data_IF_073589496541
#
_entry.id   IF_073589496541
#
_cell.length_a   1.000
_cell.length_b   1.000
_cell.length_c   1.000
_cell.angle_alpha   90.00
_cell.angle_beta   90.00
_cell.angle_gamma   90.00
#
_symmetry.space_group_name_H-M   'P 1'
#
loop_
_entity.id
_entity.type
_entity.pdbx_description
1 polymer ?
#
# COMPACT_ATOMS: atom_id res chain seq x y z
N UNK A 1 27.99 11.54 -22.14
CA UNK A 1 27.50 12.27 -20.84
C UNK A 1 27.76 10.94 -19.45
N UNK A 2 28.48 11.44 -18.63
CA UNK A 2 28.65 10.26 -18.04
C UNK A 2 28.17 9.79 -16.68
N UNK A 3 27.58 8.78 -16.58
CA UNK A 3 25.94 8.36 -16.26
C UNK A 3 26.25 7.73 -14.61
N UNK A 4 27.81 7.74 -14.48
CA UNK A 4 28.06 6.40 -13.12
C UNK A 4 27.73 7.67 -12.17
N UNK A 5 27.33 6.81 -10.70
CA UNK A 5 27.29 7.14 -9.65
C UNK A 5 28.37 7.68 -9.25
N UNK A 6 28.17 9.40 -8.13
CA UNK A 6 29.68 9.79 -8.00
C UNK A 6 29.36 9.89 -6.31
N UNK A 7 28.08 10.01 -5.94
CA UNK A 7 28.03 10.08 -4.44
C UNK A 7 26.92 9.54 -4.06
N UNK A 8 26.46 9.24 -2.92
CA UNK A 8 25.42 8.54 -2.26
C UNK A 8 24.70 9.61 -0.75
N UNK A 9 24.47 10.28 -0.51
CA UNK A 9 24.20 10.59 0.88
C UNK A 9 22.40 10.21 1.16
N UNK A 10 22.56 10.42 1.95
CA UNK A 10 21.47 10.10 3.36
C UNK A 10 21.36 10.82 4.45
N UNK A 11 20.16 11.14 4.85
CA UNK A 11 20.18 11.87 6.04
C UNK A 11 18.44 11.11 6.70
N UNK A 12 18.07 11.71 7.79
CA UNK A 12 16.71 11.30 8.15
C UNK A 12 15.57 12.60 7.80
N UNK A 13 14.63 11.93 7.72
CA UNK A 13 13.57 13.17 7.73
C UNK A 13 12.42 12.54 8.72
N UNK A 14 11.69 13.16 9.16
CA UNK A 14 10.04 13.05 9.63
C UNK A 14 9.18 12.75 8.59
N UNK A 15 7.93 11.84 8.97
CA UNK A 15 7.18 11.48 8.42
C UNK A 15 5.80 12.05 9.04
N UNK A 16 4.47 11.46 8.61
CA UNK A 16 3.37 12.12 8.83
C UNK A 16 2.75 11.36 10.38
N UNK A 17 3.32 10.73 10.97
CA UNK A 17 3.28 10.47 12.31
C UNK A 17 4.37 10.42 12.97
N UNK A 18 5.16 11.64 12.90
CA UNK A 18 6.65 12.12 13.35
C UNK A 18 7.45 11.08 13.61
N UNK A 19 7.47 9.92 13.25
CA UNK A 19 8.42 8.88 13.14
C UNK A 19 9.55 9.19 12.18
N UNK A 20 11.13 8.91 12.40
CA UNK A 20 11.95 9.27 11.59
C UNK A 20 11.65 8.31 10.18
N UNK A 21 12.44 8.90 9.16
CA UNK A 21 12.50 8.07 8.08
C UNK A 21 13.86 8.09 6.75
N UNK A 22 14.39 7.47 6.36
CA UNK A 22 15.34 7.68 5.25
C UNK A 22 15.09 8.28 4.13
N UNK A 23 15.49 9.35 3.86
CA UNK A 23 16.04 10.13 2.69
C UNK A 23 16.92 10.26 1.84
N UNK A 24 17.23 9.51 0.77
CA UNK A 24 18.68 9.36 0.11
C UNK A 24 18.32 10.24 -1.19
N UNK A 25 20.06 10.67 -1.49
CA UNK A 25 20.43 11.83 -2.71
C UNK A 25 21.14 10.55 -3.65
N UNK A 26 21.35 10.35 -4.31
CA UNK A 26 21.84 10.03 -5.58
C UNK A 26 22.57 11.00 -6.48
N UNK A 27 23.70 11.53 -6.46
CA UNK A 27 24.61 12.01 -7.51
C UNK A 27 25.02 11.51 -9.08
N UNK A 28 25.24 11.37 -9.75
CA UNK A 28 26.05 11.49 -11.10
C UNK A 28 27.27 12.49 -11.10
N UNK A 29 28.21 11.75 -12.50
CA UNK A 29 29.39 12.59 -12.41
C UNK A 29 29.20 13.30 -13.45
N UNK A 30 27.80 14.07 -13.66
CA UNK A 30 27.66 14.85 -14.91
C UNK A 30 26.86 15.98 -13.89
N UNK A 31 26.85 15.82 -11.94
CA UNK A 31 26.06 16.30 -11.00
C UNK A 31 24.48 16.11 -11.17
N UNK A 32 24.02 15.57 -11.89
CA UNK A 32 22.71 14.84 -12.31
C UNK A 32 22.20 14.68 -10.64
N UNK A 33 21.28 14.62 -10.13
CA UNK A 33 20.78 14.11 -9.28
C UNK A 33 19.33 13.24 -8.79
N UNK A 34 19.06 12.05 -8.04
CA UNK A 34 17.95 11.66 -7.49
C UNK A 34 17.93 11.52 -6.56
N UNK A 35 16.08 11.95 -5.85
CA UNK A 35 16.33 11.97 -4.40
C UNK A 35 14.83 11.02 -4.37
N UNK A 36 15.18 10.27 -3.06
CA UNK A 36 13.69 9.15 -2.50
C UNK A 36 13.71 9.41 -1.39
N UNK A 37 12.95 9.54 -0.60
CA UNK A 37 12.18 9.20 0.95
C UNK A 37 11.51 7.94 1.22
N UNK A 38 11.64 6.63 1.92
CA UNK A 38 10.83 5.92 1.76
C UNK A 38 9.94 5.94 2.99
N UNK A 39 8.97 5.45 2.48
CA UNK A 39 7.81 5.82 3.18
C UNK A 39 8.24 4.67 4.61
N UNK A 40 7.41 4.36 5.95
CA UNK A 40 7.09 3.09 6.89
C UNK A 40 5.72 3.04 7.02
N UNK A 41 4.71 1.76 6.43
CA UNK A 41 3.84 1.28 6.19
C UNK A 41 3.44 1.36 8.32
N UNK A 42 1.95 1.56 8.62
CA UNK A 42 1.36 1.58 9.60
C UNK A 42 1.21 0.38 10.28
N UNK A 43 0.68 -0.50 9.46
CA UNK A 43 0.69 -2.27 9.50
C UNK A 43 1.80 -2.90 8.98
N UNK A 44 1.87 -3.80 9.36
CA UNK A 44 3.10 -4.97 8.47
C UNK A 44 3.05 -6.21 8.34
N UNK A 45 2.69 -7.42 7.67
CA UNK A 45 2.92 -8.17 7.08
C UNK A 45 4.03 -9.13 7.67
N UNK A 46 3.79 -10.15 8.11
CA UNK A 46 4.55 -10.99 9.14
C UNK A 46 6.08 -11.51 8.25
N UNK A 47 5.72 -11.77 7.23
CA UNK A 47 7.26 -11.66 5.74
C UNK A 47 7.65 -10.64 5.40
N UNK A 48 7.02 -9.42 5.93
CA UNK A 48 7.71 -8.31 4.88
C UNK A 48 8.96 -8.02 5.56
N UNK A 49 9.94 -7.47 4.58
CA UNK A 49 11.09 -7.09 4.50
C UNK A 49 11.45 -5.93 5.25
N UNK A 50 12.62 -6.32 6.60
CA UNK A 50 12.99 -5.97 7.52
C UNK A 50 13.38 -4.38 7.51
N UNK A 51 12.37 -3.30 7.69
CA UNK A 51 12.72 -2.09 8.03
C UNK A 51 13.83 -2.10 9.27
N UNK A 52 14.88 -1.44 9.56
CA UNK A 52 16.40 -1.28 10.05
C UNK A 52 16.03 -0.17 10.77
N UNK A 53 15.78 -0.61 11.97
CA UNK A 53 15.30 0.48 13.45
C UNK A 53 16.55 0.87 14.79
N UNK A 54 16.89 1.96 15.17
CA UNK A 54 18.07 1.23 15.62
C UNK A 54 17.98 0.95 17.05
N UNK A 55 16.77 0.92 17.99
CA UNK A 55 16.61 0.38 18.71
C UNK A 55 17.23 0.81 20.20
N UNK A 56 17.54 2.19 20.24
CA UNK A 56 18.37 2.67 20.99
C UNK A 56 16.96 3.86 21.62
N UNK A 57 17.61 4.45 22.97
CA UNK A 57 16.52 5.69 23.18
C UNK A 57 16.10 7.00 22.71
N UNK A 58 16.61 6.90 21.73
CA UNK A 58 16.55 8.56 20.27
C UNK A 58 15.68 8.00 19.83
N UNK A 59 14.37 8.92 19.26
CA UNK A 59 13.10 8.69 18.65
C UNK A 59 12.04 7.17 19.46
N UNK A 60 12.42 7.37 20.70
CA UNK A 60 11.86 6.07 21.19
C UNK A 60 12.24 4.66 20.99
N UNK A 61 13.07 4.16 20.13
CA UNK A 61 13.84 3.23 19.54
C UNK A 61 13.39 3.56 18.16
N UNK A 62 12.94 4.40 17.15
CA UNK A 62 12.50 4.36 16.23
C UNK A 62 13.61 4.94 15.35
N UNK A 63 14.22 5.26 15.76
CA UNK A 63 16.45 5.55 14.73
C UNK A 63 16.18 4.93 13.51
N UNK A 64 16.94 5.95 12.78
CA UNK A 64 17.14 5.42 11.44
C UNK A 64 19.02 5.49 11.24
N UNK A 65 19.30 5.82 11.83
CA UNK A 65 20.94 5.90 12.08
C UNK A 65 21.81 5.01 11.48
N UNK A 66 21.29 3.60 11.71
CA UNK A 66 22.08 2.77 11.01
C UNK A 66 22.14 1.94 9.76
N UNK A 67 20.69 2.16 9.10
CA UNK A 67 20.48 2.42 8.07
C UNK A 67 21.15 3.88 7.05
N UNK A 68 21.02 4.76 7.48
CA UNK A 68 21.88 5.98 7.30
C UNK A 68 23.04 5.51 6.97
N UNK A 69 23.76 5.08 8.07
CA UNK A 69 25.47 4.85 8.50
C UNK A 69 25.58 3.49 7.20
N UNK A 70 24.70 2.63 7.00
CA UNK A 70 24.92 1.43 5.79
C UNK A 70 24.82 2.22 4.36
N UNK A 71 23.95 2.80 4.27
CA UNK A 71 24.20 4.12 3.04
C UNK A 71 25.25 4.60 2.48
N UNK A 72 25.76 5.17 3.68
CA UNK A 72 26.92 6.43 3.19
C UNK A 72 28.12 5.18 3.49
N UNK A 73 28.28 4.29 4.19
CA UNK A 73 29.51 3.74 4.02
C UNK A 73 29.37 2.13 2.77
N UNK A 74 28.94 1.08 3.47
CA UNK A 74 28.77 -0.09 2.81
C UNK A 74 28.39 0.15 1.46
N UNK A 75 26.84 0.59 1.16
CA UNK A 75 26.30 0.61 -0.15
C UNK A 75 26.77 1.47 -0.91
N UNK A 76 27.29 3.19 -0.64
CA UNK A 76 28.25 3.80 -1.29
C UNK A 76 29.07 3.77 -1.68
N UNK A 77 30.37 2.46 -1.00
CA UNK A 77 31.50 1.92 -1.65
C UNK A 77 31.26 0.90 -2.94
N UNK A 78 30.08 0.37 -2.45
CA UNK A 78 29.72 -0.70 -3.56
C UNK A 78 28.98 0.35 -4.83
N UNK A 79 28.24 0.98 -5.05
CA UNK A 79 27.68 1.44 -5.86
C UNK A 79 28.46 2.36 -6.97
N UNK A 80 29.37 3.57 -5.87
CA UNK A 80 29.92 4.72 -6.91
C UNK A 80 31.02 3.57 -7.86
N UNK A 81 30.50 4.78 -9.12
CA UNK A 81 31.10 4.15 -10.38
C UNK A 81 30.00 3.04 -11.12
N UNK A 82 29.22 2.90 -10.43
CA UNK A 82 28.14 2.25 -11.61
C UNK A 82 27.36 3.06 -12.30
N UNK A 83 26.83 2.71 -13.54
CA UNK A 83 25.98 3.06 -14.42
C UNK A 83 24.49 3.40 -13.96
N UNK A 84 23.91 4.39 -13.16
CA UNK A 84 23.41 4.65 -12.74
C UNK A 84 21.54 4.27 -13.68
N UNK A 85 22.03 4.05 -14.81
CA UNK A 85 20.91 3.78 -15.92
C UNK A 85 20.87 2.05 -15.69
N UNK A 86 21.49 1.33 -15.46
CA UNK A 86 21.38 0.38 -15.41
C UNK A 86 20.77 -0.71 -13.73
N UNK A 87 19.55 -0.31 -13.54
CA UNK A 87 18.87 -0.13 -12.36
C UNK A 87 18.67 -1.85 -11.80
N UNK A 88 18.47 -3.01 -12.77
CA UNK A 88 18.58 -4.32 -12.33
C UNK A 88 20.32 -4.47 -11.91
N UNK A 89 21.28 -4.06 -12.75
CA UNK A 89 22.34 -4.55 -11.62
C UNK A 89 22.31 -3.67 -10.45
N UNK A 90 22.05 -2.42 -10.09
CA UNK A 90 22.00 -2.13 -8.88
C UNK A 90 21.68 -2.62 -7.64
N UNK A 91 20.31 -2.89 -8.13
CA UNK A 91 18.80 -3.73 -7.34
C UNK A 91 19.85 -4.58 -6.79
N UNK A 92 20.32 -5.76 -7.92
CA UNK A 92 21.04 -6.96 -7.57
C UNK A 92 22.58 -6.75 -6.60
N UNK A 93 23.38 -5.96 -6.62
CA UNK A 93 24.40 -5.82 -5.69
C UNK A 93 23.58 -5.14 -4.36
N UNK A 94 22.65 -4.18 -4.03
CA UNK A 94 22.07 -4.43 -2.53
C UNK A 94 21.28 -5.46 -2.08
N UNK A 95 20.59 -6.43 -3.11
CA UNK A 95 20.50 -7.31 -2.76
C UNK A 95 21.29 -8.51 -2.41
N UNK A 96 22.66 -8.68 -3.21
CA UNK A 96 24.06 -9.54 -2.80
C UNK A 96 24.26 -9.11 -1.88
N UNK A 97 24.48 -7.70 -1.44
CA UNK A 97 25.11 -7.41 -0.42
C UNK A 97 24.51 -6.96 1.08
N UNK A 98 23.53 -7.41 0.92
CA UNK A 98 22.41 -7.93 2.44
C UNK A 98 22.89 -9.32 2.89
N UNK A 99 22.53 -10.19 1.40
CA UNK A 99 23.18 -11.35 1.55
C UNK A 99 21.81 -12.24 2.45
N UNK A 100 20.51 -11.55 2.58
CA UNK A 100 19.69 -12.29 3.47
C UNK A 100 18.12 -11.88 2.48
N UNK A 101 17.49 -13.02 3.03
CA UNK A 101 16.03 -13.82 2.40
C UNK A 101 15.04 -11.79 2.79
N UNK A 102 15.20 -11.06 3.76
CA UNK A 102 14.47 -10.31 4.46
C UNK A 102 14.90 -8.98 4.08
N UNK A 103 16.25 -8.72 3.80
CA UNK A 103 17.28 -7.55 3.97
C UNK A 103 17.69 -7.66 5.84
N UNK A 104 17.86 -7.90 6.36
CA UNK A 104 17.86 -7.72 7.82
C UNK A 104 19.33 -7.12 8.24
N UNK A 105 20.26 -7.44 7.10
CA UNK A 105 21.37 -6.65 7.19
C UNK A 105 21.78 -5.45 7.45
N UNK A 106 21.20 -4.26 5.88
CA UNK A 106 21.40 -3.48 5.58
C UNK A 106 20.20 -2.56 6.05
N UNK A 107 18.98 -3.19 6.13
CA UNK A 107 17.22 -2.40 6.08
C UNK A 107 16.74 -2.36 4.57
N UNK A 108 15.86 -2.93 4.58
CA UNK A 108 14.80 -2.55 3.28
C UNK A 108 14.63 -0.88 3.32
N UNK A 109 14.61 -0.49 3.81
CA UNK A 109 14.49 1.39 4.02
C UNK A 109 15.53 1.84 4.02
N UNK A 110 17.15 1.57 4.12
CA UNK A 110 18.65 1.53 2.68
C UNK A 110 18.14 1.33 1.83
N UNK A 111 17.78 -0.05 1.16
CA UNK A 111 18.08 -0.73 0.19
C UNK A 111 17.22 0.15 -0.89
N UNK A 112 15.97 0.16 -0.22
CA UNK A 112 14.99 0.68 -1.17
C UNK A 112 14.76 2.68 -1.25
N UNK A 113 15.29 3.16 -0.21
CA UNK A 113 15.82 4.52 -0.56
C UNK A 113 16.80 4.98 -1.39
N UNK A 114 18.08 3.67 -1.56
CA UNK A 114 18.81 4.18 -2.61
C UNK A 114 18.34 4.10 -4.17
N UNK A 115 18.18 2.36 -4.32
CA UNK A 115 17.24 1.93 -5.51
C UNK A 115 16.22 3.07 -5.93
N UNK A 116 15.33 3.57 -5.55
CA UNK A 116 14.68 4.63 -5.98
C UNK A 116 15.17 6.07 -5.88
N UNK A 117 15.97 6.38 -5.23
CA UNK A 117 16.92 7.44 -5.95
C UNK A 117 17.81 7.44 -7.00
N UNK A 118 18.15 6.48 -7.03
CA UNK A 118 19.24 5.85 -8.41
C UNK A 118 18.03 6.10 -9.23
N UNK A 119 17.56 5.06 -9.72
CA UNK A 119 15.92 5.02 -10.44
C UNK A 119 15.70 7.07 -11.03
N UNK A 120 15.08 7.80 -9.99
CA UNK A 120 15.44 9.27 -9.99
C UNK A 120 16.41 9.73 -10.51
N UNK A 121 17.46 9.33 -10.13
CA UNK A 121 18.48 10.02 -11.13
C UNK A 121 18.95 9.70 -12.06
N UNK A 122 18.70 8.21 -12.65
CA UNK A 122 18.57 7.69 -14.26
C UNK A 122 17.61 8.74 -14.99
N UNK A 123 16.29 8.89 -14.09
CA UNK A 123 15.00 9.44 -15.55
C UNK A 123 15.58 11.47 -15.50
N UNK A 124 16.20 11.57 -14.63
CA UNK A 124 16.74 12.93 -14.94
C UNK A 124 18.16 13.28 -15.56
N UNK A 125 19.03 12.44 -15.63
CA UNK A 125 20.05 12.01 -16.20
C UNK A 125 19.47 12.02 -17.89
N UNK A 126 18.42 11.23 -18.49
CA UNK A 126 17.96 11.01 -19.92
C UNK A 126 17.22 11.91 -20.03
N UNK A 127 16.60 12.84 -19.18
CA UNK A 127 15.26 13.88 -19.31
C UNK A 127 14.34 13.55 -19.71
N UNK A 128 13.59 12.29 -18.53
CA UNK A 128 12.62 11.84 -18.46
C UNK A 128 11.92 12.01 -17.30
N UNK A 129 10.34 11.87 -17.84
CA UNK A 129 9.58 11.26 -16.14
C UNK A 129 9.79 10.01 -16.11
N UNK A 130 9.80 9.56 -14.78
CA UNK A 130 10.45 8.44 -13.81
C UNK A 130 9.08 7.19 -14.78
N UNK A 131 8.11 7.66 -15.15
CA UNK A 131 7.05 6.83 -15.21
C UNK A 131 7.62 6.15 -16.95
N UNK A 132 8.36 7.11 -17.76
CA UNK A 132 9.26 6.81 -18.92
C UNK A 132 10.05 5.89 -19.04
N UNK A 133 10.71 5.36 -17.73
CA UNK A 133 11.67 4.17 -17.76
C UNK A 133 11.16 2.86 -17.51
N UNK A 134 9.61 2.59 -17.73
CA UNK A 134 9.38 1.39 -17.39
C UNK A 134 8.74 1.17 -19.07
N UNK A 135 8.80 -0.25 -19.30
CA UNK A 135 8.51 -0.59 -20.80
C UNK A 135 7.04 -0.48 -21.05
N UNK A 136 6.19 0.19 -21.94
CA UNK A 136 4.99 0.02 -21.93
C UNK A 136 4.66 -1.28 -22.78
N UNK A 137 4.37 -2.54 -21.62
CA UNK A 137 3.85 -3.64 -21.96
C UNK A 137 2.60 -4.32 -22.20
N UNK A 138 1.69 -2.89 -21.44
CA UNK A 138 -0.17 -2.95 -21.62
C UNK A 138 -0.68 -1.64 -22.37
N UNK A 139 0.74 -0.88 -22.79
CA UNK A 139 -0.39 0.18 -23.69
C UNK A 139 0.27 1.57 -23.55
N UNK A 140 -0.03 2.83 -24.03
CA UNK A 140 0.53 3.82 -23.76
C UNK A 140 -0.15 3.89 -22.02
N UNK A 141 0.71 4.71 -21.12
CA UNK A 141 0.62 5.20 -20.03
C UNK A 141 -0.87 6.29 -20.06
N UNK A 142 -1.52 5.57 -18.73
CA UNK A 142 -2.97 6.56 -18.18
C UNK A 142 -2.62 6.59 -16.67
N UNK A 143 -3.69 7.49 -16.46
CA UNK A 143 -3.81 7.62 -14.96
C UNK A 143 -4.70 6.88 -14.49
N UNK A 144 -4.38 6.09 -13.50
CA UNK A 144 -5.30 4.69 -12.85
C UNK A 144 -6.89 5.32 -12.18
N UNK A 145 -7.68 4.67 -11.95
CA UNK A 145 -8.66 4.94 -11.26
C UNK A 145 -8.51 5.10 -9.58
N UNK A 146 -8.59 6.25 -8.90
CA UNK A 146 -8.51 6.78 -7.63
C UNK A 146 -9.03 5.62 -6.95
N UNK A 147 -8.90 5.17 -6.05
CA UNK A 147 -8.93 4.69 -4.82
C UNK A 147 -8.53 5.36 -3.40
N UNK A 148 -9.78 5.56 -2.71
CA UNK A 148 -9.79 7.06 -1.93
C UNK A 148 -10.38 6.73 -0.39
N UNK A 149 -9.45 6.55 0.64
CA UNK A 149 -9.98 6.00 1.57
C UNK A 149 -10.51 7.01 2.47
N UNK A 150 -12.00 7.37 2.61
CA UNK A 150 -12.42 8.22 3.43
C UNK A 150 -13.04 8.34 4.66
N UNK A 151 -12.82 6.55 5.57
CA UNK A 151 -13.16 6.94 6.85
C UNK A 151 -12.13 5.24 7.10
N UNK A 152 -11.96 6.18 8.31
CA UNK A 152 -10.53 4.78 9.08
C UNK A 152 -10.95 3.91 10.36
N UNK A 153 -10.80 2.65 10.61
CA UNK A 153 -11.12 2.01 11.64
C UNK A 153 -9.19 1.54 11.93
N UNK A 154 -9.23 0.07 12.28
CA UNK A 154 -8.35 -0.69 12.64
C UNK A 154 -6.70 -0.07 13.01
N UNK A 155 -5.91 -0.69 13.02
CA UNK A 155 -4.53 0.43 13.14
C UNK A 155 -4.74 1.28 12.71
N UNK A 156 -5.27 1.86 11.77
CA UNK A 156 -5.62 3.31 11.44
C UNK A 156 -6.28 4.36 12.18
N UNK A 157 -7.09 3.66 13.09
CA UNK A 157 -7.93 4.78 13.97
C UNK A 157 -8.11 4.40 15.61
N UNK A 158 -7.91 5.29 16.64
CA UNK A 158 -8.58 5.15 17.67
C UNK A 158 -10.09 5.15 17.92
N UNK A 159 -10.61 4.06 17.39
CA UNK A 159 -12.35 4.23 17.61
C UNK A 159 -12.60 2.51 17.88
N UNK A 160 -14.04 2.24 17.94
CA UNK A 160 -14.39 0.78 17.66
C UNK A 160 -14.77 0.17 16.22
N UNK A 161 -14.11 0.86 14.97
CA UNK A 161 -14.40 -0.17 14.11
C UNK A 161 -13.40 -1.15 13.32
N UNK A 162 -13.23 -2.63 12.98
CA UNK A 162 -12.40 -3.21 13.14
C UNK A 162 -12.20 -2.91 11.83
N UNK A 163 -12.82 -3.00 10.64
CA UNK A 163 -12.57 -2.94 9.47
C UNK A 163 -11.42 -1.61 8.90
N UNK A 164 -10.03 -1.87 8.58
CA UNK A 164 -9.26 -0.56 8.59
C UNK A 164 -9.41 0.48 7.60
N UNK A 165 -9.93 0.20 6.75
CA UNK A 165 -10.35 0.90 5.40
C UNK A 165 -11.63 1.41 4.87
N UNK A 166 -12.04 2.19 4.63
CA UNK A 166 -13.39 2.00 3.99
C UNK A 166 -13.01 3.48 2.53
N UNK A 167 -13.21 2.86 1.51
CA UNK A 167 -13.14 3.48 0.37
C UNK A 167 -13.61 3.61 -0.73
N UNK A 168 -14.00 4.80 -1.21
CA UNK A 168 -14.80 5.09 -2.19
C UNK A 168 -13.66 5.14 -3.96
N UNK A 169 -14.26 4.48 -5.11
CA UNK A 169 -14.14 4.31 -5.97
C UNK A 169 -14.79 5.02 -6.78
N UNK A 170 -14.51 6.17 -7.73
CA UNK A 170 -14.85 7.60 -8.26
C UNK A 170 -14.74 6.58 -10.42
N UNK A 171 -15.06 5.66 -10.59
CA UNK A 171 -14.80 4.49 -11.48
C UNK A 171 -15.24 5.67 -12.90
N UNK A 172 -17.15 6.27 -12.76
CA UNK A 172 -17.49 5.86 -13.70
C UNK A 172 -17.31 7.52 -14.84
N UNK A 173 -16.56 8.00 -14.80
CA UNK A 173 -15.69 9.08 -15.16
C UNK A 173 -14.50 9.73 -16.58
N UNK A 174 -14.75 10.35 -17.20
CA UNK A 174 -13.49 9.90 -18.37
C UNK A 174 -12.39 10.54 -17.87
N UNK A 175 -12.01 11.21 -17.14
CA UNK A 175 -10.90 11.78 -16.86
C UNK A 175 -10.74 11.71 -14.94
N UNK A 176 -9.46 11.30 -14.62
CA UNK A 176 -8.86 11.73 -13.46
C UNK A 176 -9.30 12.50 -12.51
N UNK A 177 -9.60 13.67 -13.38
CA UNK A 177 -9.92 15.26 -13.18
C UNK A 177 -11.19 15.51 -12.12
N UNK A 178 -11.97 14.55 -13.01
CA UNK A 178 -13.65 14.41 -12.57
C UNK A 178 -13.67 13.35 -11.69
N UNK A 179 -12.72 12.02 -11.29
CA UNK A 179 -13.20 11.34 -10.36
C UNK A 179 -12.48 12.03 -8.92
N UNK A 180 -11.79 13.11 -9.41
CA UNK A 180 -10.84 12.94 -7.98
C UNK A 180 -11.90 14.58 -7.65
N UNK A 181 -12.45 15.13 -8.46
CA UNK A 181 -13.27 15.93 -7.97
C UNK A 181 -14.87 15.64 -7.67
N UNK A 182 -14.78 14.26 -7.72
CA UNK A 182 -15.98 13.59 -6.98
C UNK A 182 -15.77 13.16 -5.85
N UNK A 183 -14.62 12.16 -5.42
CA UNK A 183 -14.12 12.03 -4.25
C UNK A 183 -13.96 12.83 -3.20
N UNK A 184 -13.92 14.71 -3.46
CA UNK A 184 -13.55 15.48 -3.07
C UNK A 184 -14.88 15.97 -2.31
N UNK A 185 -16.05 16.08 -3.25
CA UNK A 185 -17.16 16.54 -3.12
C UNK A 185 -18.14 15.42 -1.88
N UNK A 186 -17.87 13.81 -2.25
CA UNK A 186 -17.99 13.16 -1.43
C UNK A 186 -17.68 12.76 0.49
N UNK A 187 -16.32 13.52 -0.32
CA UNK A 187 -15.47 13.42 1.35
C UNK A 187 -16.20 15.07 2.08
N UNK A 188 -16.32 15.84 1.39
CA UNK A 188 -17.27 16.69 2.24
C UNK A 188 -18.66 16.73 2.51
N UNK A 189 -19.65 15.98 2.00
CA UNK A 189 -20.84 15.60 2.37
C UNK A 189 -20.61 14.55 3.70
N UNK A 190 -19.59 13.60 3.79
CA UNK A 190 -19.76 12.55 4.58
C UNK A 190 -19.13 13.47 5.93
N UNK A 191 -18.36 14.52 5.70
CA UNK A 191 -17.91 15.50 7.05
C UNK A 191 -19.14 16.09 7.48
N UNK A 192 -19.53 16.80 6.61
CA UNK A 192 -21.57 17.59 6.88
C UNK A 192 -22.07 16.68 8.06
N UNK A 193 -22.34 15.29 7.13
CA UNK A 193 -23.03 14.25 8.05
C UNK A 193 -22.54 13.67 8.84
N UNK A 194 -21.63 13.47 9.35
CA UNK A 194 -21.33 13.04 10.46
C UNK A 194 -21.16 14.38 11.45
N UNK A 195 -20.85 15.16 11.26
CA UNK A 195 -20.91 16.55 12.00
C UNK A 195 -22.38 16.45 12.33
N UNK A 196 -23.61 16.61 11.44
CA UNK A 196 -24.98 16.61 11.68
C UNK A 196 -25.37 15.71 12.74
N UNK A 197 -24.74 14.33 12.61
CA UNK A 197 -25.06 13.24 13.41
C UNK A 197 -24.14 12.79 15.00
N UNK A 198 -23.75 14.64 15.05
CA UNK A 198 -22.84 14.34 16.29
C UNK A 198 -21.38 13.24 16.46
N UNK A 199 -21.41 12.80 15.11
CA UNK A 199 -19.98 12.04 15.47
C UNK A 199 -18.22 12.58 15.38
N UNK A 200 -17.45 11.83 15.39
CA UNK A 200 -16.17 12.74 15.08
C UNK A 200 -15.74 12.85 13.85
N UNK A 201 -15.33 14.32 13.76
CA UNK A 201 -14.44 14.27 12.06
C UNK A 201 -13.14 14.66 12.23
N UNK A 202 -12.61 13.96 13.48
CA UNK A 202 -11.29 13.88 13.48
C UNK A 202 -10.93 12.98 12.28
N UNK A 203 -9.34 12.55 11.50
CA UNK A 203 -8.87 12.24 11.00
C UNK A 203 -8.04 10.71 11.63
N UNK A 204 -8.01 9.71 10.78
CA UNK A 204 -6.53 8.94 11.05
C UNK A 204 -5.87 8.87 9.93
N UNK A 205 -4.79 8.11 10.43
CA UNK A 205 -3.26 8.04 9.74
C UNK A 205 -3.52 8.11 8.24
N UNK A 206 -4.94 7.81 7.77
CA UNK A 206 -4.39 7.95 6.41
C UNK A 206 -5.46 8.62 5.55
N UNK A 207 -5.88 9.66 6.58
CA UNK A 207 -6.72 11.05 6.15
C UNK A 207 -8.20 10.76 6.26
N UNK A 208 -8.59 9.28 6.22
CA UNK A 208 -10.20 9.35 6.48
C UNK A 208 -10.54 9.70 7.82
N UNK A 209 -12.05 9.56 7.87
CA UNK A 209 -12.19 10.17 9.14
C UNK A 209 -12.76 9.12 9.70
N UNK A 210 -12.54 9.16 11.34
CA UNK A 210 -12.18 8.38 12.63
C UNK A 210 -13.50 8.24 13.24
N UNK A 211 -14.66 8.45 13.31
CA UNK A 211 -15.79 8.43 14.11
C UNK A 211 -15.87 6.80 14.89
N UNK A 212 -16.77 6.91 16.00
CA UNK A 212 -17.38 5.57 16.44
C UNK A 212 -18.79 4.93 15.41
N UNK A 213 -18.32 3.64 15.27
CA UNK A 213 -19.50 3.29 14.62
C UNK A 213 -19.92 1.60 15.05
N UNK A 214 -21.11 0.72 15.11
CA UNK A 214 -20.88 -0.51 15.67
C UNK A 214 -20.94 -1.86 14.72
N UNK A 215 -21.41 -1.06 13.64
CA UNK A 215 -20.81 -2.01 12.59
C UNK A 215 -20.13 -1.45 11.25
N UNK A 216 -19.80 -2.47 9.97
CA UNK A 216 -19.43 -2.34 8.78
C UNK A 216 -20.94 -1.29 7.92
N UNK A 217 -21.71 -2.18 8.24
CA UNK A 217 -23.01 -1.94 7.38
C UNK A 217 -23.60 -0.60 8.06
N UNK A 218 -23.30 0.28 8.96
CA UNK A 218 -23.80 1.44 9.33
C UNK A 218 -22.55 2.41 8.74
N UNK A 219 -21.09 2.61 8.33
CA UNK A 219 -20.74 2.92 8.04
C UNK A 219 -20.97 3.06 6.11
N UNK A 220 -20.78 1.71 5.66
CA UNK A 220 -21.28 1.81 4.44
C UNK A 220 -22.51 2.31 3.95
N UNK A 221 -23.75 2.29 4.87
CA UNK A 221 -24.99 3.11 4.48
C UNK A 221 -24.80 4.93 4.86
N UNK A 222 -23.85 5.07 5.52
CA UNK A 222 -23.46 6.60 5.80
C UNK A 222 -22.57 7.04 4.56
N UNK A 223 -21.96 6.31 4.08
CA UNK A 223 -21.15 6.10 2.77
C UNK A 223 -22.35 6.57 1.35
N UNK A 224 -22.70 5.48 1.32
CA UNK A 224 -23.97 5.47 0.60
C UNK A 224 -24.86 6.76 0.58
N UNK A 225 -24.91 6.61 1.45
CA UNK A 225 -26.22 8.22 1.21
C UNK A 225 -25.67 9.64 0.79
N UNK A 226 -23.87 9.49 1.76
CA UNK A 226 -23.20 11.14 1.42
C UNK A 226 -22.77 10.49 -0.90
N UNK A 227 -22.17 9.49 -0.70
CA UNK A 227 -22.65 9.59 -2.49
C UNK A 227 -23.50 9.95 -3.01
N UNK A 228 -25.18 9.62 -2.55
CA UNK A 228 -25.99 10.42 -3.53
C UNK A 228 -26.28 11.53 -2.83
N UNK A 229 -26.16 12.47 -1.66
CA UNK A 229 -25.97 13.31 -1.22
C UNK A 229 -25.26 14.26 -2.01
N UNK A 230 -23.97 13.86 -2.30
CA UNK A 230 -23.07 14.66 -3.24
C UNK A 230 -23.80 14.56 -4.68
N UNK A 231 -24.76 14.13 -5.52
CA UNK A 231 -25.54 13.89 -6.28
C UNK A 231 -25.02 13.04 -7.22
N UNK A 232 -24.21 11.81 -6.73
CA UNK A 232 -23.52 10.60 -7.31
C UNK A 232 -24.32 9.64 -7.36
N UNK A 233 -24.36 8.39 -8.19
CA UNK A 233 -25.30 7.23 -8.19
C UNK A 233 -24.18 5.96 -7.71
N UNK A 234 -24.43 5.54 -6.28
CA UNK A 234 -23.41 4.47 -6.12
C UNK A 234 -23.71 3.10 -7.08
N UNK A 235 -22.88 2.39 -7.20
CA UNK A 235 -22.39 1.41 -8.26
C UNK A 235 -22.68 1.79 -9.80
N UNK A 236 -22.74 3.01 -10.18
CA UNK A 236 -23.07 3.39 -11.62
C UNK A 236 -21.68 4.29 -11.90
N UNK A 237 -21.84 5.44 -10.87
CA UNK A 237 -20.09 5.83 -10.81
C UNK A 237 -19.12 5.82 -9.70
N UNK A 238 -19.62 5.82 -8.59
CA UNK A 238 -18.61 5.44 -7.84
C UNK A 238 -19.42 4.68 -6.81
N UNK A 239 -18.08 3.49 -6.91
CA UNK A 239 -17.90 2.16 -6.16
C UNK A 239 -17.58 2.33 -5.04
N UNK A 240 -17.51 1.12 -3.64
CA UNK A 240 -17.04 0.96 -2.53
C UNK A 240 -15.65 0.09 -2.87
N UNK A 241 -14.51 0.44 -2.17
CA UNK A 241 -13.53 -0.84 -1.42
C UNK A 241 -13.15 -0.89 -0.37
N UNK A 242 -12.76 -2.14 0.05
CA UNK A 242 -12.12 -2.16 1.69
C UNK A 242 -10.93 -2.17 1.44
N UNK A 243 -10.47 -2.26 2.91
CA UNK A 243 -9.20 -2.84 3.24
C UNK A 243 -9.56 -3.18 4.25
N UNK A 244 -9.49 -4.78 4.91
CA UNK A 244 -9.90 -5.21 5.69
C UNK A 244 -8.86 -5.37 6.71
N UNK A 245 -7.74 -5.87 6.86
CA UNK A 245 -6.30 -5.75 7.38
C UNK A 245 -6.99 -7.09 8.28
N UNK A 246 -6.93 -8.46 7.95
CA UNK A 246 -7.75 -9.38 8.74
C UNK A 246 -6.69 -10.08 9.57
N UNK A 247 -5.50 -9.78 9.49
CA UNK A 247 -4.63 -10.39 10.51
C UNK A 247 -5.01 -9.82 11.54
N UNK A 248 -4.81 -8.34 11.67
CA UNK A 248 -5.15 -7.21 12.81
C UNK A 248 -6.18 -8.04 14.10
N UNK A 249 -7.11 -8.61 13.57
CA UNK A 249 -8.20 -9.30 14.06
C UNK A 249 -8.40 -10.70 14.59
N UNK A 250 -7.29 -11.21 14.02
CA UNK A 250 -7.50 -12.85 13.93
C UNK A 250 -6.56 -13.24 14.65
N UNK A 251 -7.54 -14.75 15.56
CA UNK A 251 -6.16 -14.97 17.16
C UNK A 251 -7.00 -16.24 17.38
N UNK A 252 -6.33 -16.83 17.56
CA UNK A 252 -6.85 -18.60 17.95
C UNK A 252 -7.73 -18.69 16.91
N UNK A 253 -7.32 -18.81 15.62
CA UNK A 253 -8.17 -19.22 14.87
C UNK A 253 -9.46 -18.70 14.33
N UNK A 254 -9.67 -17.27 15.08
CA UNK A 254 -10.83 -16.67 15.07
C UNK A 254 -10.80 -14.89 14.59
N UNK A 255 -11.67 -14.78 13.96
CA UNK A 255 -11.60 -13.34 13.30
C UNK A 255 -13.08 -12.81 14.16
N UNK A 256 -12.36 -11.44 15.14
CA UNK A 256 -13.08 -11.23 15.98
C UNK A 256 -13.48 -9.90 15.41
N UNK A 257 -14.67 -9.89 14.90
CA UNK A 257 -15.29 -8.46 14.67
C UNK A 257 -16.67 -8.63 14.96
N UNK A 258 -17.07 -6.96 15.38
CA UNK A 258 -18.19 -6.19 15.96
C UNK A 258 -18.55 -7.38 16.98
N UNK A 259 -17.98 -7.69 17.82
CA UNK A 259 -17.98 -8.52 18.85
C UNK A 259 -18.18 -9.70 18.76
N UNK A 260 -18.34 -10.52 17.84
CA UNK A 260 -18.48 -11.80 16.95
C UNK A 260 -17.03 -12.46 16.87
N UNK A 261 -17.07 -13.72 17.04
CA UNK A 261 -15.74 -14.18 17.08
C UNK A 261 -16.15 -15.77 15.84
N UNK A 262 -15.77 -15.26 14.76
CA UNK A 262 -16.21 -16.41 13.25
C UNK A 262 -14.90 -17.21 12.93
N UNK A 263 -14.98 -18.00 12.36
CA UNK A 263 -14.39 -19.07 11.79
C UNK A 263 -13.97 -18.21 10.29
N UNK A 264 -12.66 -18.99 9.69
CA UNK A 264 -12.40 -18.84 8.43
C UNK A 264 -13.61 -18.39 7.06
N UNK A 265 -14.45 -19.94 7.02
CA UNK A 265 -15.75 -19.71 6.24
C UNK A 265 -16.69 -18.22 6.67
N UNK A 266 -17.18 -18.52 7.81
CA UNK A 266 -18.31 -17.59 8.56
C UNK A 266 -17.39 -16.10 7.91
N UNK A 267 -16.42 -15.70 8.44
CA UNK A 267 -15.54 -14.50 7.88
C UNK A 267 -15.64 -14.08 6.54
N UNK A 268 -15.50 -15.21 5.59
CA UNK A 268 -15.08 -15.37 4.09
C UNK A 268 -17.01 -15.26 3.37
N UNK A 269 -17.92 -15.80 4.70
CA UNK A 269 -19.46 -15.63 3.99
C UNK A 269 -19.72 -14.30 4.88
N UNK A 270 -19.43 -13.48 5.66
CA UNK A 270 -19.36 -12.07 6.42
C UNK A 270 -19.18 -11.06 5.02
N UNK A 271 -17.86 -11.10 4.56
CA UNK A 271 -17.60 -10.38 3.34
C UNK A 271 -18.50 -10.67 2.48
N UNK A 272 -18.60 -11.51 1.46
CA UNK A 272 -19.70 -12.13 0.25
C UNK A 272 -20.68 -11.23 0.73
N UNK A 273 -21.87 -11.41 2.00
CA UNK A 273 -23.03 -10.80 2.28
C UNK A 273 -22.53 -9.08 2.14
N UNK A 274 -21.43 -8.66 2.06
CA UNK A 274 -21.60 -7.23 2.34
C UNK A 274 -21.27 -6.72 0.27
N UNK A 275 -20.51 -7.99 0.16
CA UNK A 275 -20.76 -7.56 -1.75
C UNK A 275 -21.76 -7.58 -2.49
N UNK A 276 -22.19 -8.58 -1.49
CA UNK A 276 -23.84 -8.67 -2.35
C UNK A 276 -25.07 -7.92 -1.84
N UNK A 277 -24.61 -6.68 -1.15
CA UNK A 277 -25.29 -5.77 -0.20
C UNK A 277 -24.90 -4.49 -0.85
N UNK A 278 -23.62 -4.15 -1.46
CA UNK A 278 -23.12 -2.99 -1.08
C UNK A 278 -22.18 -2.83 -2.49
N UNK A 279 -22.27 -1.79 -3.92
CA UNK A 279 -21.50 -1.59 -4.61
C UNK A 279 -19.64 -1.98 -4.37
N UNK A 280 -19.70 -2.51 -3.80
CA UNK A 280 -18.22 -3.05 -3.40
C UNK A 280 -17.72 -3.75 -4.60
N UNK A 281 -16.51 -3.33 -4.83
CA UNK A 281 -15.52 -4.04 -5.99
C UNK A 281 -14.29 -4.54 -5.68
N UNK A 282 -13.82 -3.85 -4.62
CA UNK A 282 -12.49 -4.68 -4.15
C UNK A 282 -12.50 -4.90 -2.84
N UNK A 283 -11.47 -5.99 -2.45
CA UNK A 283 -11.43 -6.26 -1.00
C UNK A 283 -9.98 -6.34 -1.23
N UNK A 284 -9.51 -5.78 0.34
CA UNK A 284 -7.86 -6.35 0.15
C UNK A 284 -8.19 -6.85 1.80
N UNK A 285 -6.79 -7.79 1.85
CA UNK A 285 -6.82 -8.71 3.00
C UNK A 285 -7.78 -8.79 4.10
N UNK A 286 -8.63 -9.18 3.03
CA UNK A 286 -10.35 -10.00 4.04
C UNK A 286 -9.74 -10.73 4.58
N UNK A 287 -9.34 -11.70 4.75
CA UNK A 287 -8.32 -12.99 5.37
C UNK A 287 -7.65 -12.56 6.06
N UNK A 288 -6.72 -13.43 6.76
CA UNK A 288 -5.65 -13.55 7.48
C UNK A 288 -4.65 -14.29 7.09
N UNK A 289 -2.85 -13.23 6.82
CA UNK A 289 -1.82 -13.83 5.86
C UNK A 289 -1.76 -15.13 6.17
N UNK A 290 -2.27 -15.90 6.68
CA UNK A 290 -2.25 -17.60 6.62
C UNK A 290 -2.95 -18.12 6.71
N UNK A 291 -4.17 -17.78 6.38
CA UNK A 291 -5.69 -18.45 5.82
C UNK A 291 -5.57 -18.81 4.86
N UNK A 292 -4.79 -19.65 4.10
CA UNK A 292 -4.99 -19.90 2.48
C UNK A 292 -6.11 -20.46 2.07
N UNK A 293 -6.93 -21.50 3.12
CA UNK A 293 -7.85 -22.11 3.05
C UNK A 293 -9.02 -21.16 2.92
N UNK A 294 -9.31 -20.18 3.49
CA UNK A 294 -10.04 -19.53 3.43
C UNK A 294 -10.22 -18.17 2.20
N UNK A 295 -8.61 -17.73 1.99
CA UNK A 295 -8.55 -17.45 0.70
C UNK A 295 -9.08 -17.71 -0.35
N UNK A 296 -8.42 -19.28 -0.85
CA UNK A 296 -9.02 -20.19 -1.60
C UNK A 296 -10.82 -19.83 -1.69
N UNK A 297 -11.27 -20.23 -0.53
CA UNK A 297 -12.80 -20.24 -0.64
C UNK A 297 -13.92 -18.80 -1.25
N UNK A 298 -13.35 -17.85 -0.42
CA UNK A 298 -13.24 -16.67 -1.29
C UNK A 298 -13.21 -15.84 -2.40
N UNK A 299 -12.22 -16.80 -3.02
CA UNK A 299 -11.83 -16.51 -4.09
C UNK A 299 -12.83 -17.46 -5.06
N UNK A 300 -12.99 -18.73 -4.94
CA UNK A 300 -14.14 -19.54 -5.51
C UNK A 300 -15.42 -19.36 -5.65
N UNK A 301 -15.77 -17.73 -4.46
CA UNK A 301 -17.21 -17.15 -4.22
C UNK A 301 -17.41 -16.27 -5.24
N UNK A 302 -16.39 -15.26 -5.23
CA UNK A 302 -16.46 -13.82 -5.60
C UNK A 302 -15.51 -13.34 -6.01
N UNK A 303 -14.16 -14.36 -6.20
CA UNK A 303 -12.79 -13.97 -7.14
C UNK A 303 -13.01 -13.29 -8.91
N UNK A 304 -14.41 -13.78 -9.51
CA UNK A 304 -14.68 -13.42 -10.51
C UNK A 304 -15.41 -12.19 -11.15
N UNK A 305 -16.08 -11.64 -10.17
CA UNK A 305 -16.25 -10.15 -9.89
C UNK A 305 -16.21 -9.06 -9.28
N UNK A 306 -15.20 -9.63 -8.04
CA UNK A 306 -14.99 -8.42 -7.24
C UNK A 306 -13.20 -9.04 -7.12
N UNK A 307 -12.41 -7.55 -7.53
CA UNK A 307 -10.96 -7.53 -6.97
C UNK A 307 -10.84 -8.67 -5.51
N UNK A 308 -10.14 -9.24 -5.17
CA UNK A 308 -9.41 -9.40 -4.24
C UNK A 308 -7.75 -8.95 -4.24
N UNK A 309 -7.57 -8.75 -3.36
CA UNK A 309 -5.97 -7.77 -2.89
C UNK A 309 -5.46 -8.41 -1.82
N UNK A 310 -3.98 -8.73 -2.02
CA UNK A 310 -3.48 -8.85 -0.96
C UNK A 310 -2.37 -8.83 -0.55
N UNK A 311 -1.86 -7.37 0.21
CA UNK A 311 -0.76 -6.08 0.57
C UNK A 311 0.19 -7.76 1.64
N UNK A 312 -1.00 -7.29 3.08
CA UNK A 312 -0.06 -8.03 3.68
C UNK A 312 0.13 -9.61 3.87
N UNK A 313 -0.78 -10.46 2.71
CA UNK A 313 -0.91 -12.02 2.50
C UNK A 313 0.47 -11.68 1.19
N UNK A 314 0.54 -10.90 0.17
CA UNK A 314 1.76 -10.97 -0.40
C UNK A 314 3.09 -10.35 0.16
N UNK A 315 2.96 -9.74 0.66
CA UNK A 315 4.50 -8.30 1.50
C UNK A 315 5.32 -8.42 0.20
N UNK A 316 4.71 -8.16 -0.92
CA UNK A 316 5.85 -8.30 -1.99
C UNK A 316 6.60 -9.07 -3.14
N UNK A 317 6.43 -10.41 -2.26
CA UNK A 317 7.13 -11.51 -2.60
C UNK A 317 6.43 -11.78 -3.66
N UNK A 318 6.88 -11.97 -4.82
CA UNK A 318 6.83 -12.67 -6.04
C UNK A 318 6.19 -14.03 -6.12
N UNK A 319 7.42 -14.70 -4.76
CA UNK A 319 7.15 -16.66 -4.78
C UNK A 319 6.15 -16.90 -4.27
N UNK A 320 5.30 -15.92 -2.63
CA UNK A 320 4.00 -16.13 -2.08
C UNK A 320 2.66 -15.85 -3.33
N UNK A 321 3.22 -14.80 -4.37
CA UNK A 321 2.57 -14.30 -5.22
C UNK A 321 2.11 -15.41 -6.03
N UNK A 322 3.08 -15.74 -6.53
CA UNK A 322 3.06 -17.11 -7.53
C UNK A 322 2.25 -18.29 -7.12
N UNK A 323 2.36 -18.54 -5.81
CA UNK A 323 1.69 -19.69 -4.87
C UNK A 323 0.55 -19.88 -4.78
N UNK A 324 -0.03 -18.53 -4.41
CA UNK A 324 -1.53 -17.74 -4.90
C UNK A 324 -2.57 -18.07 -5.89
N UNK A 325 -1.69 -17.37 -7.09
CA UNK A 325 -2.30 -17.61 -8.46
C UNK A 325 -1.93 -18.81 -9.49
N UNK A 326 -1.09 -19.37 -8.61
CA UNK A 326 -0.66 -20.62 -9.70
C UNK A 326 -1.36 -21.33 -8.78
N UNK A 327 -1.92 -22.58 -9.22
CA UNK A 327 -2.51 -23.69 -8.40
C UNK A 327 -1.24 -25.11 -8.74
N UNK A 328 -0.69 -24.86 -9.82
CA UNK A 328 0.45 -25.46 -10.54
C UNK A 328 1.29 -24.71 -11.12
N UNK A 329 2.86 -25.26 -10.92
CA UNK A 329 4.03 -24.28 -11.45
C UNK A 329 3.85 -24.85 -13.21
N UNK A 330 3.44 -25.16 -13.56
CA UNK A 330 3.02 -25.66 -15.15
C UNK A 330 1.72 -24.50 -15.40
N UNK A 331 1.03 -23.83 -14.75
CA UNK A 331 -0.04 -22.78 -14.96
C UNK A 331 0.35 -21.65 -14.92
N UNK A 332 1.32 -21.08 -14.25
CA UNK A 332 2.08 -19.77 -13.99
C UNK A 332 1.64 -18.97 -15.54
N UNK A 333 2.14 -19.31 -16.62
CA UNK A 333 1.54 -18.74 -18.01
C UNK A 333 0.00 -18.30 -17.66
N UNK A 334 -0.89 -18.45 -17.19
CA UNK A 334 -1.99 -18.17 -17.24
C UNK A 334 -3.10 -17.20 -15.62
N UNK A 335 -1.83 -16.48 -15.28
CA UNK A 335 -2.25 -15.76 -14.05
C UNK A 335 -2.89 -14.57 -14.81
N UNK A 336 -3.90 -14.24 -14.88
CA UNK A 336 -5.12 -13.24 -15.08
C UNK A 336 -5.07 -12.33 -13.93
N UNK A 337 -4.11 -12.22 -13.62
CA UNK A 337 -4.42 -10.81 -12.29
C UNK A 337 -4.77 -9.62 -13.87
N UNK A 338 -5.99 -9.11 -13.83
CA UNK A 338 -5.91 -7.82 -14.38
C UNK A 338 -5.05 -6.95 -13.56
N UNK A 339 -3.84 -6.28 -14.72
CA UNK A 339 -3.07 -5.44 -14.29
C UNK A 339 -3.33 -4.15 -14.07
N UNK A 340 -3.51 -4.36 -12.62
CA UNK A 340 -3.81 -3.03 -12.31
C UNK A 340 -3.14 -2.82 -10.63
N UNK A 341 -1.53 -3.07 -10.85
CA UNK A 341 -0.78 -2.74 -9.47
C UNK A 341 0.09 -2.03 -9.99
#
# INVERSE_FOLDING_TARGET
MNKKIKSISARHILDSRANPTIEVEVTTSDNIKGRAAVPSGASTGALEAHELRDNDPSFNGMGVNKAIENVKTIISDTLIGVDVTDQSNIDNKLIELDGTDNKNNLGANAILAVSMASMRASANQQNKQLFELFPNIYGPPSLPVPFMNILNGGAHADNSVDIQEFMIVPFGFETFDTSLRAGVEIYHVLKKRLKSNKLSTNVGDEGGFAPNFNTSTEILDEIMQSISEAGYEPGRNVSLALDVAASEFFTDDFYRIEGNELNSQEMSDYLINLTSNYPIISIEDGLAEDDWDGWKYITEKIGDTIQLVGDDLFVTQEKICLLYTSPSPRDAQLSRMPSSA
#
